data_IF_746339875471
#
_entry.id   IF_746339875471
#
_cell.length_a   1.000
_cell.length_b   1.000
_cell.length_c   1.000
_cell.angle_alpha   90.00
_cell.angle_beta   90.00
_cell.angle_gamma   90.00
#
_symmetry.space_group_name_H-M   'P 1'
#
loop_
_entity.id
_entity.type
_entity.pdbx_description
1 polymer ?
#
# COMPACT_ATOMS: atom_id res chain seq x y z
N UNK A 1 46.30 40.94 16.34
CA UNK A 1 45.64 41.43 15.07
C UNK A 1 46.38 40.97 13.82
N UNK A 2 44.90 41.08 12.99
CA UNK A 2 45.67 40.05 11.75
C UNK A 2 46.03 41.16 10.62
N UNK A 3 47.59 40.80 9.93
CA UNK A 3 48.48 41.62 8.86
C UNK A 3 47.01 42.18 8.03
N UNK A 4 46.28 41.69 7.39
CA UNK A 4 45.05 42.16 6.70
C UNK A 4 44.37 43.84 7.18
N UNK A 5 44.64 44.46 8.12
CA UNK A 5 44.62 45.91 8.32
C UNK A 5 45.21 46.45 7.89
N UNK A 6 46.59 46.31 7.14
CA UNK A 6 48.05 47.68 6.74
C UNK A 6 47.60 47.47 5.49
N UNK A 7 46.73 46.04 4.61
CA UNK A 7 46.99 45.88 3.38
C UNK A 7 46.02 47.29 3.06
N UNK A 8 46.59 47.26 1.41
CA UNK A 8 45.85 48.22 0.61
C UNK A 8 44.64 47.63 0.35
N UNK A 9 43.71 48.73 0.57
CA UNK A 9 42.27 48.33 0.05
C UNK A 9 41.76 48.97 -1.22
N UNK A 10 41.50 48.47 -2.57
CA UNK A 10 40.71 48.69 -3.48
C UNK A 10 38.76 48.68 -3.87
N UNK A 11 38.63 49.58 -4.68
CA UNK A 11 36.82 48.69 -4.38
C UNK A 11 36.95 47.28 -5.16
N UNK A 12 35.52 46.94 -4.81
CA UNK A 12 35.70 45.44 -5.62
C UNK A 12 35.39 45.32 -6.86
N UNK A 13 36.30 44.17 -7.28
CA UNK A 13 36.21 43.97 -8.97
C UNK A 13 35.00 44.04 -9.66
N UNK A 14 34.42 44.40 -10.14
CA UNK A 14 32.99 44.56 -10.84
C UNK A 14 33.44 43.77 -12.22
N UNK A 15 32.73 42.85 -12.16
CA UNK A 15 33.20 41.14 -13.47
C UNK A 15 31.78 41.02 -13.97
N UNK A 16 32.13 40.82 -14.97
CA UNK A 16 31.21 40.32 -16.41
C UNK A 16 31.08 38.44 -16.24
N UNK A 17 30.44 38.16 -16.04
CA UNK A 17 30.40 36.42 -16.15
C UNK A 17 29.62 36.33 -17.88
N UNK A 18 29.99 35.14 -18.21
CA UNK A 18 29.62 34.55 -19.46
C UNK A 18 28.00 34.50 -19.75
N UNK A 19 27.11 34.57 -18.57
CA UNK A 19 25.82 34.53 -18.75
C UNK A 19 25.76 36.38 -19.03
N UNK A 20 26.37 37.31 -19.20
CA UNK A 20 26.28 38.42 -19.02
C UNK A 20 25.73 38.93 -18.01
N UNK A 21 26.14 38.76 -16.74
CA UNK A 21 25.61 39.31 -15.54
C UNK A 21 26.89 39.57 -14.89
N UNK A 22 26.33 40.31 -13.73
CA UNK A 22 27.32 41.06 -13.28
C UNK A 22 28.01 40.91 -11.59
N UNK A 23 29.26 40.70 -11.05
CA UNK A 23 29.59 39.89 -10.12
C UNK A 23 30.07 40.96 -9.40
N UNK A 24 30.57 41.32 -8.24
CA UNK A 24 31.26 41.89 -7.68
C UNK A 24 32.27 40.85 -6.32
N UNK A 25 33.46 40.55 -6.67
CA UNK A 25 34.24 40.03 -6.32
C UNK A 25 35.28 41.03 -5.73
N UNK A 26 35.73 40.26 -3.93
CA UNK A 26 36.28 40.64 -3.12
C UNK A 26 37.23 39.55 -3.48
N UNK A 27 39.10 39.96 -3.86
CA UNK A 27 39.77 39.52 -4.43
C UNK A 27 41.25 39.55 -3.69
N UNK A 28 42.12 38.81 -2.99
CA UNK A 28 43.13 39.43 -2.21
C UNK A 28 44.50 38.65 -3.05
N UNK A 29 45.38 38.97 -3.46
CA UNK A 29 46.81 39.16 -4.27
C UNK A 29 47.67 39.22 -3.34
N UNK A 30 48.40 37.88 -3.17
CA UNK A 30 49.60 37.69 -2.17
C UNK A 30 50.70 38.11 -3.43
N UNK A 31 51.83 38.98 -3.37
CA UNK A 31 52.92 39.46 -4.26
C UNK A 31 54.15 39.48 -3.12
N UNK A 32 55.28 39.15 -4.12
CA UNK A 32 56.46 39.74 -3.39
C UNK A 32 57.08 40.31 -4.28
N UNK A 33 58.44 40.80 -4.34
CA UNK A 33 59.52 41.44 -5.22
C UNK A 33 60.33 40.76 -5.58
N UNK A 34 60.52 40.14 -6.75
CA UNK A 34 61.55 39.04 -7.09
C UNK A 34 63.04 39.96 -7.45
N UNK A 35 62.89 41.21 -8.25
CA UNK A 35 64.04 42.03 -8.77
C UNK A 35 63.56 43.65 -8.02
N UNK A 36 63.81 43.97 -7.42
CA UNK A 36 63.89 45.58 -6.60
C UNK A 36 64.31 46.37 -7.66
N UNK A 37 65.65 46.16 -8.27
CA UNK A 37 66.43 46.63 -9.82
C UNK A 37 65.33 47.17 -10.87
N UNK A 38 64.56 46.05 -11.08
CA UNK A 38 63.55 46.45 -12.38
C UNK A 38 62.18 46.58 -11.97
N UNK A 39 61.95 46.80 -10.82
CA UNK A 39 61.02 47.77 -10.27
C UNK A 39 60.79 48.93 -10.21
N UNK A 40 62.06 49.49 -9.48
CA UNK A 40 62.58 50.89 -9.58
C UNK A 40 62.87 51.42 -11.15
N UNK A 41 63.11 50.76 -12.12
CA UNK A 41 63.75 51.32 -12.78
C UNK A 41 62.73 51.17 -14.13
N UNK A 42 61.23 50.24 -13.92
CA UNK A 42 60.30 50.29 -15.02
C UNK A 42 59.35 50.71 -14.55
N UNK A 43 59.05 50.75 -13.02
CA UNK A 43 57.58 51.16 -12.65
C UNK A 43 58.11 52.34 -11.73
N UNK A 44 58.51 52.58 -10.73
CA UNK A 44 59.25 54.07 -10.28
C UNK A 44 59.47 53.62 -8.58
N UNK A 45 60.44 54.76 -8.31
CA UNK A 45 60.60 54.49 -6.54
C UNK A 45 59.50 54.49 -5.97
N UNK A 46 59.30 53.80 -4.64
CA UNK A 46 58.27 54.21 -3.75
C UNK A 46 56.97 53.04 -3.85
N UNK A 47 56.14 53.70 -3.69
CA UNK A 47 54.85 52.98 -3.41
C UNK A 47 54.30 52.95 -4.92
N UNK A 48 54.52 53.11 -6.21
CA UNK A 48 54.12 53.43 -7.46
C UNK A 48 54.22 51.93 -8.16
N UNK A 49 55.19 50.86 -7.60
CA UNK A 49 54.74 48.93 -7.80
C UNK A 49 53.11 49.12 -7.29
N UNK A 50 52.73 49.59 -7.02
CA UNK A 50 51.00 49.12 -6.24
C UNK A 50 50.48 50.05 -7.01
N UNK A 51 50.80 51.36 -7.40
CA UNK A 51 49.18 52.25 -8.23
C UNK A 51 49.60 52.29 -9.68
N UNK A 52 50.93 52.26 -10.25
CA UNK A 52 51.01 51.85 -11.62
C UNK A 52 51.05 50.55 -12.39
N UNK A 53 51.91 49.52 -11.04
CA UNK A 53 52.22 48.40 -11.66
C UNK A 53 50.67 47.60 -11.15
N UNK A 54 50.64 46.64 -10.24
CA UNK A 54 49.56 45.43 -9.49
C UNK A 54 48.22 45.79 -9.54
N UNK A 55 47.63 47.52 -8.65
CA UNK A 55 46.17 47.31 -9.20
C UNK A 55 45.57 47.68 -10.26
N UNK A 56 46.17 48.89 -11.12
CA UNK A 56 45.45 48.22 -12.59
C UNK A 56 45.32 47.27 -13.74
N UNK A 57 46.09 46.32 -13.58
CA UNK A 57 46.45 44.82 -14.33
C UNK A 57 45.78 44.05 -13.54
N UNK A 58 45.82 43.92 -12.18
CA UNK A 58 44.81 42.88 -11.51
C UNK A 58 43.83 42.82 -12.02
N UNK A 59 42.62 44.17 -12.18
CA UNK A 59 41.28 43.96 -12.62
C UNK A 59 41.10 43.74 -13.87
N UNK A 60 41.22 43.77 -14.91
CA UNK A 60 41.75 43.33 -16.47
C UNK A 60 41.45 41.70 -16.33
N UNK A 61 43.07 41.56 -15.41
CA UNK A 61 43.13 39.76 -15.62
C UNK A 61 42.33 39.09 -15.40
N UNK A 62 41.83 39.63 -13.83
CA UNK A 62 40.91 38.68 -13.50
C UNK A 62 39.51 38.74 -14.22
N UNK A 63 38.99 40.04 -14.45
CA UNK A 63 37.72 39.86 -15.49
C UNK A 63 37.74 39.20 -16.95
N UNK A 64 39.38 38.44 -17.40
CA UNK A 64 39.51 37.83 -18.54
C UNK A 64 39.26 36.02 -17.75
N UNK A 65 40.14 35.92 -17.18
CA UNK A 65 39.99 34.29 -16.25
C UNK A 65 38.72 34.31 -15.54
N UNK A 66 38.36 34.75 -14.84
CA UNK A 66 36.96 34.94 -14.18
C UNK A 66 35.55 35.31 -14.66
N UNK A 67 35.35 36.11 -15.58
CA UNK A 67 34.87 36.29 -16.60
C UNK A 67 34.49 35.35 -17.50
N UNK A 68 35.20 34.23 -17.67
CA UNK A 68 34.87 32.84 -18.35
C UNK A 68 33.60 31.69 -17.41
N UNK A 69 33.81 32.25 -16.18
CA UNK A 69 32.44 31.02 -15.62
C UNK A 69 31.00 31.86 -15.72
N UNK A 70 30.08 31.10 -15.68
CA UNK A 70 29.05 31.27 -15.52
C UNK A 70 28.55 31.60 -13.73
N UNK A 71 26.94 32.03 -13.41
CA UNK A 71 26.99 31.82 -12.20
C UNK A 71 26.35 31.42 -11.73
N UNK A 72 26.29 29.85 -11.99
CA UNK A 72 26.10 28.66 -11.48
C UNK A 72 27.75 28.04 -11.44
N UNK A 73 28.64 28.12 -12.01
CA UNK A 73 29.92 27.51 -11.67
C UNK A 73 30.80 28.58 -11.06
N UNK A 74 30.68 29.76 -10.57
CA UNK A 74 31.18 30.44 -10.04
C UNK A 74 30.54 29.83 -8.46
N UNK A 75 29.88 29.40 -8.19
CA UNK A 75 29.41 28.64 -6.59
C UNK A 75 30.23 27.85 -6.20
N UNK A 76 30.75 26.81 -7.60
CA UNK A 76 31.44 25.74 -7.42
C UNK A 76 33.14 26.30 -7.21
N UNK A 77 33.77 25.76 -5.51
CA UNK A 77 34.76 26.27 -5.31
C UNK A 77 35.92 25.61 -6.42
N UNK A 78 35.97 24.46 -6.79
CA UNK A 78 37.63 24.18 -7.37
C UNK A 78 37.44 24.59 -8.61
N UNK A 79 36.18 24.98 -9.25
CA UNK A 79 36.52 25.87 -10.56
C UNK A 79 36.69 27.44 -10.68
N UNK A 80 36.54 27.45 -9.13
CA UNK A 80 36.76 29.10 -9.17
C UNK A 80 37.96 29.25 -8.99
N UNK A 81 38.83 28.30 -8.07
CA UNK A 81 40.12 28.22 -7.54
C UNK A 81 40.99 28.15 -9.14
N UNK A 82 40.74 27.18 -10.03
CA UNK A 82 41.58 27.19 -11.39
C UNK A 82 41.36 28.25 -11.72
N UNK A 83 40.31 28.74 -11.96
CA UNK A 83 40.35 30.17 -12.99
C UNK A 83 41.15 31.07 -11.77
N UNK A 84 41.17 31.43 -10.19
CA UNK A 84 41.89 32.25 -10.38
C UNK A 84 43.73 32.01 -10.07
N UNK A 85 44.08 30.47 -10.39
CA UNK A 85 45.16 30.30 -10.46
C UNK A 85 45.54 30.52 -12.02
N UNK A 86 44.25 30.26 -13.08
CA UNK A 86 44.68 30.84 -14.31
C UNK A 86 45.10 32.69 -14.47
N UNK A 87 44.52 33.44 -13.43
CA UNK A 87 44.72 34.71 -13.59
C UNK A 87 45.91 34.76 -13.14
N UNK A 88 46.29 34.10 -11.95
CA UNK A 88 47.70 34.21 -11.36
C UNK A 88 48.52 34.18 -12.35
N UNK A 89 48.52 32.96 -13.28
CA UNK A 89 49.42 32.94 -14.72
C UNK A 89 49.46 33.96 -15.55
N UNK A 90 48.64 34.90 -15.83
CA UNK A 90 48.17 35.70 -16.78
C UNK A 90 49.27 37.24 -16.22
N UNK A 91 48.77 37.09 -14.70
CA UNK A 91 49.10 38.77 -13.91
C UNK A 91 50.69 38.67 -14.06
N UNK A 92 51.56 37.14 -13.49
CA UNK A 92 52.48 36.60 -13.71
C UNK A 92 53.65 37.06 -15.53
N UNK A 93 53.23 36.58 -16.03
CA UNK A 93 53.35 36.74 -17.76
C UNK A 93 53.79 38.24 -17.96
N UNK A 94 52.48 39.37 -17.62
CA UNK A 94 52.96 40.65 -17.42
C UNK A 94 53.84 41.28 -16.04
N UNK A 95 53.87 40.80 -14.91
CA UNK A 95 54.60 41.51 -13.79
C UNK A 95 55.91 40.83 -13.72
N UNK A 96 56.19 39.37 -14.51
CA UNK A 96 57.84 38.94 -13.84
C UNK A 96 58.23 40.06 -14.85
N UNK A 97 57.96 40.93 -15.93
CA UNK A 97 58.66 42.05 -16.89
C UNK A 97 59.46 43.00 -16.02
N UNK A 98 58.84 42.94 -14.82
CA UNK A 98 58.72 44.13 -13.88
C UNK A 98 59.79 44.15 -12.57
N UNK A 99 59.56 42.71 -12.37
CA UNK A 99 60.23 42.48 -11.06
C UNK A 99 59.23 41.95 -10.25
N UNK A 100 58.01 41.71 -10.54
CA UNK A 100 57.09 41.63 -9.25
C UNK A 100 56.72 40.25 -9.36
N UNK A 101 56.40 39.56 -8.20
CA UNK A 101 56.14 37.78 -8.24
C UNK A 101 54.96 37.70 -7.95
N UNK A 102 53.22 36.88 -8.58
CA UNK A 102 52.25 36.76 -8.00
C UNK A 102 52.26 35.95 -7.49
N UNK A 103 52.39 35.16 -5.71
CA UNK A 103 52.31 33.98 -5.13
C UNK A 103 50.97 33.79 -5.46
N UNK A 104 49.75 34.36 -4.92
CA UNK A 104 48.30 33.62 -4.82
C UNK A 104 47.35 34.94 -5.27
N UNK A 105 46.40 34.23 -5.97
CA UNK A 105 44.85 34.76 -6.07
C UNK A 105 43.88 34.29 -5.25
N UNK A 106 43.71 34.93 -4.34
CA UNK A 106 42.36 34.34 -3.45
C UNK A 106 41.04 35.04 -3.71
N UNK A 107 40.05 34.55 -4.23
CA UNK A 107 38.81 35.16 -4.56
C UNK A 107 38.07 34.44 -2.85
N UNK A 108 37.31 35.70 -2.00
CA UNK A 108 37.24 35.63 -0.85
C UNK A 108 35.53 35.75 -1.07
N UNK A 109 35.37 36.95 -1.23
CA UNK A 109 33.79 37.14 -1.34
C UNK A 109 33.01 37.63 -2.58
N UNK A 110 31.81 37.20 -2.96
CA UNK A 110 31.33 37.62 -4.17
C UNK A 110 29.73 38.11 -4.03
N UNK A 111 29.02 38.91 -5.15
CA UNK A 111 28.33 39.43 -4.50
C UNK A 111 27.54 39.39 -5.89
N UNK A 112 26.37 39.09 -5.86
CA UNK A 112 25.29 39.33 -7.26
C UNK A 112 24.61 40.47 -6.73
N UNK A 113 23.95 40.97 -8.13
CA UNK A 113 23.15 42.27 -8.01
C UNK A 113 21.99 41.52 -7.29
N UNK A 114 20.81 42.13 -6.17
CA UNK A 114 20.08 42.04 -5.40
C UNK A 114 18.77 41.15 -6.12
N UNK A 115 18.49 41.60 -7.06
CA UNK A 115 17.28 41.02 -8.46
C UNK A 115 17.91 39.95 -9.10
N UNK A 116 19.42 39.38 -9.15
CA UNK A 116 19.78 38.39 -9.57
C UNK A 116 19.79 37.26 -9.08
N UNK A 117 20.32 37.18 -7.48
CA UNK A 117 20.13 36.55 -6.65
C UNK A 117 18.86 36.15 -6.33
N UNK A 118 17.73 37.01 -6.21
CA UNK A 118 16.17 36.73 -5.96
C UNK A 118 15.83 36.25 -6.96
N UNK A 119 16.65 35.73 -8.32
CA UNK A 119 15.35 35.27 -9.60
C UNK A 119 16.90 33.92 -9.59
N UNK A 120 17.29 33.70 -8.92
CA UNK A 120 18.41 32.64 -9.23
C UNK A 120 18.15 31.56 -8.09
N UNK A 121 17.41 32.06 -6.67
CA UNK A 121 16.99 31.64 -5.70
C UNK A 121 15.29 30.79 -6.41
N UNK A 122 14.52 31.67 -6.95
CA UNK A 122 13.38 31.26 -7.44
C UNK A 122 13.52 30.63 -8.10
N UNK A 123 14.59 30.11 -9.02
CA UNK A 123 14.77 29.23 -10.11
C UNK A 123 14.64 28.24 -10.06
N UNK A 124 15.84 27.95 -8.48
CA UNK A 124 16.18 26.75 -7.85
C UNK A 124 15.07 26.54 -7.15
N UNK A 125 14.65 27.15 -6.43
CA UNK A 125 13.21 26.68 -5.68
C UNK A 125 11.66 25.79 -6.96
N UNK A 126 11.51 26.72 -7.92
CA UNK A 126 10.95 25.97 -9.59
C UNK A 126 11.33 24.52 -9.78
N UNK A 127 12.55 24.97 -9.83
CA UNK A 127 13.41 23.05 -10.31
C UNK A 127 13.15 21.96 -9.28
N UNK A 128 13.54 22.33 -8.08
CA UNK A 128 12.74 21.13 -7.08
C UNK A 128 11.87 20.78 -7.00
N UNK A 129 10.83 22.15 -7.36
CA UNK A 129 9.82 21.74 -7.19
C UNK A 129 9.29 20.71 -8.62
N UNK A 130 9.76 20.76 -9.32
CA UNK A 130 9.51 20.23 -10.50
C UNK A 130 10.08 18.54 -10.14
N UNK A 131 11.51 18.40 -9.69
CA UNK A 131 11.93 17.23 -9.56
C UNK A 131 11.00 16.80 -9.02
N UNK A 132 10.46 17.13 -7.42
CA UNK A 132 9.71 16.32 -6.35
C UNK A 132 8.51 16.23 -7.07
N UNK A 133 7.77 17.20 -7.31
CA UNK A 133 6.89 16.55 -8.67
C UNK A 133 6.45 15.69 -9.77
N UNK A 134 7.86 15.23 -10.34
CA UNK A 134 8.39 13.95 -11.15
C UNK A 134 8.34 12.57 -10.33
N UNK A 135 8.81 13.00 -9.31
CA UNK A 135 9.41 11.95 -8.26
C UNK A 135 8.17 11.45 -8.03
N UNK A 136 6.84 11.71 -7.19
CA UNK A 136 5.69 11.67 -6.41
C UNK A 136 4.77 11.58 -7.88
N UNK A 137 4.75 12.03 -8.62
CA UNK A 137 4.16 11.49 -10.18
C UNK A 137 4.16 10.03 -10.21
N UNK A 138 5.67 9.71 -10.28
CA UNK A 138 5.92 8.01 -10.40
C UNK A 138 5.28 7.16 -9.86
N UNK A 139 6.18 8.04 -8.81
CA UNK A 139 5.41 6.50 -7.33
C UNK A 139 4.28 6.73 -6.89
N UNK A 140 3.28 7.74 -7.45
CA UNK A 140 1.59 7.68 -7.19
C UNK A 140 1.47 6.62 -8.57
N UNK A 141 1.78 7.31 -9.61
CA UNK A 141 1.56 5.89 -10.87
C UNK A 141 1.67 4.22 -10.47
N UNK A 142 3.30 4.01 -10.04
CA UNK A 142 3.63 2.65 -9.64
C UNK A 142 2.50 2.21 -8.39
N UNK A 143 2.21 3.08 -7.23
CA UNK A 143 1.35 2.46 -6.33
C UNK A 143 -0.27 2.16 -7.10
N UNK A 144 -0.61 3.13 -8.07
CA UNK A 144 -1.64 3.23 -8.64
C UNK A 144 -2.05 1.62 -9.19
N UNK A 145 -0.99 0.99 -10.39
CA UNK A 145 -1.09 0.30 -10.57
C UNK A 145 -0.72 -1.23 -9.43
N UNK A 146 0.19 -1.39 -8.74
CA UNK A 146 0.25 -2.19 -6.96
C UNK A 146 -1.85 -2.24 -6.92
N UNK A 147 -2.02 -1.01 -6.26
CA UNK A 147 -3.24 -1.05 -5.81
C UNK A 147 -4.38 -1.51 -6.65
N UNK A 148 -4.17 -1.44 -8.01
CA UNK A 148 -5.20 -2.06 -9.46
C UNK A 148 -4.63 -3.59 -9.31
N UNK A 149 -3.58 -3.98 -9.17
CA UNK A 149 -3.08 -5.59 -9.07
C UNK A 149 -3.72 -5.99 -8.39
N UNK A 150 -3.81 -5.60 -6.60
CA UNK A 150 -4.13 -6.03 -5.87
C UNK A 150 -6.09 -5.97 -5.52
N UNK A 151 -6.20 -4.95 -6.46
CA UNK A 151 -7.67 -5.14 -6.14
C UNK A 151 -8.57 -6.20 -7.74
N UNK A 152 -7.47 -6.60 -8.69
CA UNK A 152 -7.86 -7.28 -9.25
C UNK A 152 -7.34 -8.89 -8.93
N UNK A 153 -6.44 -8.91 -7.53
CA UNK A 153 -5.78 -10.44 -7.09
C UNK A 153 -7.16 -10.80 -5.94
N UNK A 154 -7.66 -9.49 -5.19
CA UNK A 154 -8.75 -9.32 -4.10
C UNK A 154 -9.75 -10.16 -4.80
N UNK A 155 -10.64 -9.63 -5.81
CA UNK A 155 -11.46 -9.99 -6.65
C UNK A 155 -11.54 -11.58 -6.85
N UNK A 156 -10.38 -11.56 -7.84
CA UNK A 156 -10.38 -13.19 -8.09
C UNK A 156 -9.80 -14.41 -7.31
N UNK A 157 -9.37 -13.89 -6.08
CA UNK A 157 -9.21 -14.98 -4.83
C UNK A 157 -10.81 -15.08 -4.04
N UNK A 158 -11.52 -14.04 -4.27
CA UNK A 158 -13.04 -14.29 -3.90
C UNK A 158 -13.56 -15.32 -4.44
N UNK A 159 -13.45 -14.88 -5.89
CA UNK A 159 -14.30 -15.67 -7.08
C UNK A 159 -13.83 -16.77 -6.56
N UNK A 160 -12.96 -16.98 -6.51
CA UNK A 160 -12.09 -18.49 -6.26
C UNK A 160 -12.75 -19.47 -5.00
N UNK A 161 -12.65 -18.58 -4.06
CA UNK A 161 -13.52 -18.81 -3.02
C UNK A 161 -14.79 -19.27 -2.73
N UNK A 162 -15.58 -18.25 -4.00
CA UNK A 162 -16.92 -18.95 -3.74
C UNK A 162 -17.08 -20.07 -4.66
N UNK A 163 -16.30 -20.26 -5.95
CA UNK A 163 -16.64 -21.69 -7.15
C UNK A 163 -15.78 -22.67 -5.84
N UNK A 164 -14.87 -22.75 -5.08
CA UNK A 164 -14.78 -23.67 -4.15
C UNK A 164 -15.92 -24.16 -2.85
N UNK A 165 -16.92 -23.28 -2.27
CA UNK A 165 -17.75 -23.57 -1.49
C UNK A 165 -18.67 -24.21 -2.82
N UNK A 166 -19.36 -23.41 -3.77
CA UNK A 166 -19.81 -23.76 -4.52
C UNK A 166 -19.45 -25.30 -4.88
N UNK A 167 -18.45 -25.84 -5.26
CA UNK A 167 -18.15 -27.27 -5.33
C UNK A 167 -18.50 -27.81 -4.35
N UNK A 168 -18.25 -27.34 -3.01
CA UNK A 168 -17.90 -28.82 -1.79
C UNK A 168 -19.56 -28.75 -1.89
N UNK A 169 -20.26 -27.71 -1.65
CA UNK A 169 -22.05 -28.11 -2.28
C UNK A 169 -22.45 -29.21 -2.85
N UNK A 170 -21.88 -28.55 -4.37
CA UNK A 170 -22.56 -30.06 -5.22
C UNK A 170 -21.79 -30.75 -5.43
N UNK A 171 -20.63 -31.17 -4.44
CA UNK A 171 -20.39 -32.67 -4.35
C UNK A 171 -20.71 -33.29 -2.85
N UNK A 172 -21.35 -32.21 -1.69
CA UNK A 172 -21.90 -32.89 -0.90
C UNK A 172 -23.67 -33.32 -1.26
N UNK A 173 -24.17 -32.83 -2.12
CA UNK A 173 -25.78 -32.70 -2.19
C UNK A 173 -25.35 -34.19 -3.53
N UNK A 174 -24.05 -34.38 -4.55
CA UNK A 174 -24.35 -35.80 -5.06
C UNK A 174 -23.89 -36.51 -4.58
N UNK A 175 -23.29 -36.60 -2.86
CA UNK A 175 -22.97 -37.55 -2.17
C UNK A 175 -24.28 -38.03 -1.50
N UNK A 176 -25.01 -37.38 -1.16
CA UNK A 176 -26.36 -37.40 -0.48
C UNK A 176 -27.39 -38.03 -1.32
N UNK A 177 -27.38 -37.27 -2.37
CA UNK A 177 -28.16 -38.63 -3.46
C UNK A 177 -27.78 -39.71 -3.92
N UNK A 178 -26.70 -40.12 -4.17
CA UNK A 178 -25.74 -41.71 -4.20
C UNK A 178 -26.26 -42.25 -3.06
N UNK A 179 -26.40 -41.62 -1.51
CA UNK A 179 -26.65 -42.47 -0.51
C UNK A 179 -27.66 -42.49 -0.41
N UNK A 180 -28.82 -41.81 -0.39
CA UNK A 180 -30.19 -41.42 -0.77
C UNK A 180 -30.41 -42.77 -1.51
N UNK A 181 -30.11 -42.93 -2.70
CA UNK A 181 -30.87 -43.82 -3.32
C UNK A 181 -30.12 -45.38 -3.38
N UNK A 182 -29.21 -45.46 -2.81
CA UNK A 182 -28.53 -46.75 -2.35
C UNK A 182 -29.61 -47.39 -0.84
N UNK A 183 -29.73 -46.31 -0.20
CA UNK A 183 -30.60 -46.79 1.02
C UNK A 183 -32.05 -47.46 0.46
N UNK A 184 -32.60 -46.06 -0.80
CA UNK A 184 -34.32 -46.18 -1.13
C UNK A 184 -34.18 -47.99 -2.07
N UNK A 185 -32.70 -48.27 -2.67
CA UNK A 185 -32.72 -49.47 -3.81
C UNK A 185 -32.90 -50.80 -2.57
N UNK A 186 -31.88 -50.71 -1.48
CA UNK A 186 -31.47 -51.68 -0.28
C UNK A 186 -33.17 -51.92 0.54
N UNK A 187 -33.84 -50.89 0.58
CA UNK A 187 -34.85 -50.55 1.80
C UNK A 187 -36.20 -51.34 0.35
N UNK A 188 -36.01 -50.94 -0.89
CA UNK A 188 -36.96 -51.95 -1.51
C UNK A 188 -36.57 -53.27 -1.62
N UNK A 189 -35.39 -53.82 -1.63
CA UNK A 189 -35.10 -55.13 -1.64
C UNK A 189 -35.50 -55.59 -0.73
N UNK A 190 -35.32 -55.07 0.64
CA UNK A 190 -36.06 -55.85 2.23
C UNK A 190 -37.54 -55.98 1.73
N UNK A 191 -37.82 -54.98 1.35
CA UNK A 191 -39.61 -54.95 1.40
C UNK A 191 -40.09 -55.79 0.03
N UNK A 192 -39.27 -55.99 -0.71
CA UNK A 192 -39.84 -57.71 -1.81
C UNK A 192 -39.59 -58.82 -1.11
N UNK A 193 -38.47 -58.82 -0.50
CA UNK A 193 -38.13 -60.14 0.46
C UNK A 193 -38.93 -60.24 1.80
N UNK A 194 -39.51 -59.40 2.28
CA UNK A 194 -40.27 -59.06 3.10
C UNK A 194 -41.77 -59.95 2.61
N UNK A 195 -42.07 -59.04 1.58
CA UNK A 195 -43.30 -59.20 0.92
C UNK A 195 -43.41 -60.71 0.25
N UNK A 196 -42.13 -61.08 -0.38
CA UNK A 196 -42.30 -63.06 -0.74
C UNK A 196 -42.15 -63.48 0.77
N UNK A 197 -41.54 -63.39 1.29
CA UNK A 197 -42.17 -64.17 2.96
C UNK A 197 -43.10 -64.47 3.05
N UNK A 198 -44.03 -63.41 3.02
CA UNK A 198 -45.30 -63.24 3.41
C UNK A 198 -46.24 -63.98 3.12
N UNK A 199 -46.05 -64.07 1.20
CA UNK A 199 -47.19 -64.81 0.33
C UNK A 199 -46.20 -66.06 0.79
N UNK A 200 -45.26 -66.28 0.35
CA UNK A 200 -44.98 -68.17 1.07
C UNK A 200 -45.37 -68.52 2.34
N UNK A 201 -45.06 -67.68 3.40
CA UNK A 201 -46.07 -68.20 4.68
C UNK A 201 -47.75 -68.24 4.34
N UNK A 202 -47.95 -67.36 3.62
CA UNK A 202 -49.53 -67.39 3.39
C UNK A 202 -49.98 -68.61 2.34
N UNK A 203 -48.89 -69.03 1.32
CA UNK A 203 -49.42 -70.10 0.76
C UNK A 203 -49.03 -71.50 1.44
N UNK A 204 -47.94 -71.47 2.51
CA UNK A 204 -47.81 -72.41 3.55
C UNK A 204 -49.37 -72.66 4.22
N UNK A 205 -49.76 -71.57 4.81
CA UNK A 205 -51.03 -71.33 5.43
C UNK A 205 -52.42 -71.55 4.36
N UNK A 206 -52.18 -71.59 3.41
CA UNK A 206 -53.40 -72.71 2.47
C UNK A 206 -53.64 -74.31 2.10
N UNK A 207 -52.21 -74.46 2.75
CA UNK A 207 -52.20 -75.98 2.03
C UNK A 207 -52.90 -76.69 3.35
N UNK A 208 -52.94 -78.24 3.41
CA UNK A 208 -54.15 -79.11 4.06
C UNK A 208 -53.53 -79.23 5.79
N UNK A 209 -53.99 -78.55 6.74
CA UNK A 209 -53.89 -78.47 7.64
C UNK A 209 -54.59 -77.10 8.23
N UNK A 210 -54.85 -75.71 7.44
CA UNK A 210 -55.39 -74.47 7.83
C UNK A 210 -56.51 -74.29 8.27
N UNK A 211 -57.08 -75.21 8.15
CA UNK A 211 -58.72 -75.11 9.28
C UNK A 211 -58.85 -75.36 10.29
N UNK A 212 -58.02 -76.31 10.81
CA UNK A 212 -57.50 -76.76 12.41
C UNK A 212 -57.06 -75.96 12.72
N UNK A 213 -55.87 -75.16 12.16
CA UNK A 213 -54.90 -73.61 12.90
C UNK A 213 -55.71 -72.69 13.30
N UNK A 214 -56.65 -72.25 12.55
CA UNK A 214 -57.58 -71.18 12.46
C UNK A 214 -58.65 -71.27 13.68
N UNK A 215 -58.83 -72.95 13.71
CA UNK A 215 -59.96 -73.43 14.75
C UNK A 215 -58.92 -72.89 15.92
N UNK A 216 -58.22 -73.45 16.04
CA UNK A 216 -57.20 -73.26 16.98
C UNK A 216 -56.80 -71.99 17.61
N UNK A 217 -56.42 -71.13 16.93
CA UNK A 217 -56.38 -69.59 17.16
C UNK A 217 -57.57 -69.17 17.62
N UNK A 218 -58.55 -68.93 17.20
CA UNK A 218 -60.31 -68.49 17.50
C UNK A 218 -60.37 -69.26 18.92
N UNK A 219 -60.16 -70.34 19.20
CA UNK A 219 -60.50 -71.12 20.31
C UNK A 219 -59.24 -70.39 21.70
N UNK A 220 -58.50 -69.60 21.46
CA UNK A 220 -57.46 -69.14 22.44
C UNK A 220 -58.27 -67.94 22.93
N UNK A 221 -58.98 -66.94 20.90
CA UNK A 221 -59.49 -65.93 21.58
C UNK A 221 -60.45 -66.12 22.36
N UNK A 222 -61.36 -67.39 22.06
CA UNK A 222 -62.69 -67.41 23.05
C UNK A 222 -62.55 -67.70 24.13
N UNK A 223 -61.00 -67.72 24.89
CA UNK A 223 -60.97 -68.16 26.48
C UNK A 223 -60.61 -66.66 27.14
N UNK A 224 -60.27 -65.68 26.03
CA UNK A 224 -59.58 -64.32 26.55
C UNK A 224 -60.83 -63.48 27.23
N UNK A 225 -61.74 -64.01 26.54
CA UNK A 225 -63.17 -63.25 27.22
C UNK A 225 -63.57 -63.39 27.94
N UNK A 226 -63.89 -62.40 28.73
CA UNK A 226 -64.37 -62.28 30.18
C UNK A 226 -65.74 -62.03 29.90
N UNK A 227 -66.98 -63.36 30.55
CA UNK A 227 -68.03 -63.30 29.62
C UNK A 227 -68.96 -61.75 30.48
N UNK A 228 -69.15 -61.07 30.74
CA UNK A 228 -70.04 -59.58 31.31
C UNK A 228 -71.66 -60.75 30.94
N UNK A 229 -72.34 -61.14 31.89
CA UNK A 229 -73.50 -61.37 31.34
C UNK A 229 -74.22 -59.85 32.52
N UNK A 230 -75.05 -59.02 31.32
CA UNK A 230 -75.80 -58.20 32.08
C UNK A 230 -77.20 -58.52 31.96
N UNK A 231 -77.55 -59.07 33.11
CA UNK A 231 -79.08 -59.77 33.49
C UNK A 231 -80.43 -58.38 32.91
N UNK A 232 -80.88 -58.52 31.71
CA UNK A 232 -81.51 -57.65 31.09
C UNK A 232 -83.30 -57.45 32.13
N UNK A 233 -83.06 -58.12 32.74
CA UNK A 233 -84.61 -58.34 34.17
C UNK A 233 -84.15 -58.98 35.34
N UNK A 234 -84.86 -57.64 35.97
CA UNK A 234 -84.97 -58.21 37.66
C UNK A 234 -84.63 -56.66 38.64
N UNK A 235 -84.57 -56.35 39.69
CA UNK A 235 -84.73 -55.30 40.50
C UNK A 235 -83.28 -54.36 40.37
N UNK A 236 -82.16 -54.77 40.18
CA UNK A 236 -81.44 -54.24 39.25
C UNK A 236 -80.41 -54.73 37.73
N UNK A 237 -81.75 -54.60 36.71
CA UNK A 237 -81.35 -54.78 35.45
C UNK A 237 -81.11 -53.79 34.79
N UNK A 238 -80.70 -53.39 33.87
CA UNK A 238 -80.60 -51.78 33.16
C UNK A 238 -81.33 -52.42 31.63
N UNK A 239 -82.10 -51.33 31.49
CA UNK A 239 -82.86 -51.46 30.34
C UNK A 239 -82.21 -50.35 29.77
N UNK A 240 -81.79 -50.17 28.38
CA UNK A 240 -81.32 -49.65 27.52
C UNK A 240 -82.19 -48.81 26.43
N UNK A 241 -82.99 -49.26 26.93
CA UNK A 241 -84.42 -48.17 26.31
C UNK A 241 -85.47 -47.20 27.37
N UNK A 242 -84.66 -47.26 28.62
CA UNK A 242 -85.41 -46.62 29.41
C UNK A 242 -84.67 -45.00 30.14
N UNK A 243 -84.41 -44.04 28.85
CA UNK A 243 -83.64 -43.13 29.33
C UNK A 243 -83.33 -42.87 31.23
N UNK A 244 -84.50 -42.53 31.60
CA UNK A 244 -84.51 -41.78 32.69
C UNK A 244 -84.18 -42.28 33.86
N UNK A 245 -84.82 -43.79 33.81
CA UNK A 245 -84.00 -44.52 35.30
C UNK A 245 -82.61 -45.18 34.84
N UNK A 246 -82.11 -45.46 33.80
CA UNK A 246 -80.97 -45.11 33.10
C UNK A 246 -80.17 -43.77 33.84
N UNK A 247 -79.95 -42.52 33.09
CA UNK A 247 -79.66 -41.25 33.91
C UNK A 247 -79.72 -41.26 35.36
N UNK A 248 -80.68 -41.71 36.06
CA UNK A 248 -80.57 -41.88 37.95
C UNK A 248 -80.05 -42.81 38.24
N UNK A 249 -79.48 -43.89 37.77
CA UNK A 249 -79.09 -44.73 37.90
C UNK A 249 -77.33 -44.48 37.88
N UNK A 250 -76.92 -43.98 36.68
CA UNK A 250 -75.95 -43.04 36.58
C UNK A 250 -75.45 -41.64 37.44
N UNK A 251 -76.32 -41.07 38.19
CA UNK A 251 -76.00 -39.97 38.93
C UNK A 251 -75.88 -38.78 38.36
N UNK A 252 -76.60 -38.53 37.23
CA UNK A 252 -76.80 -37.08 36.29
C UNK A 252 -77.74 -35.76 36.78
N UNK A 253 -77.61 -34.87 37.28
CA UNK A 253 -78.99 -34.32 37.85
C UNK A 253 -79.01 -32.98 36.84
N UNK A 254 -80.28 -32.20 37.10
CA UNK A 254 -80.48 -31.37 35.84
C UNK A 254 -79.73 -30.16 36.71
N UNK A 255 -79.00 -29.10 36.04
CA UNK A 255 -78.45 -27.70 36.14
C UNK A 255 -79.45 -27.03 35.19
N UNK A 256 -81.02 -25.67 36.01
CA UNK A 256 -81.39 -24.66 35.26
C UNK A 256 -81.00 -23.95 35.09
N UNK A 257 -81.25 -23.85 33.83
CA UNK A 257 -80.80 -22.56 33.12
C UNK A 257 -81.18 -21.14 34.03
N UNK A 258 -80.18 -20.35 34.08
CA UNK A 258 -80.33 -18.60 34.00
C UNK A 258 -78.72 -18.21 33.59
#
# INVERSE_FOLDING_TARGET
DTASRDARKEKAAHIQTSDGFFVDVDVSVLYHINDPYEVITTVGPGKLYEDNGIIPKVEPKLKDALGELTTEEFYNSPLRVAKADAAKQLLNEELNSKGIYVDYVLVRYFKYSGELQRNIEEKKLKDQLVFTNQSKARATAEESLVRKVRQEGEANMKVRLEEGKAYIVKKNAEKDLYARTKKAAADLLISLAEAQKTELINQAYQNKGSDKLVGLKMAEVYKGLDMILLPSSGSGGVNPLDLDNTLKMFGVGEGKEQ
#
